data_IF_836694105806
#
_entry.id   IF_836694105806
#
_cell.length_a   1.000
_cell.length_b   1.000
_cell.length_c   1.000
_cell.angle_alpha   90.00
_cell.angle_beta   90.00
_cell.angle_gamma   90.00
#
_symmetry.space_group_name_H-M   'P 1'
#
loop_
_entity.id
_entity.type
_entity.pdbx_description
1 polymer ?
#
# COMPACT_ATOMS: atom_id res chain seq x y z
N UNK A 1 -2.67 17.86 46.39
CA UNK A 1 -2.53 17.13 45.26
C UNK A 1 -1.36 17.33 45.02
N UNK A 2 -0.17 16.57 45.00
CA UNK A 2 1.00 16.73 43.97
C UNK A 2 0.90 15.99 42.84
N UNK A 3 1.37 16.86 41.46
CA UNK A 3 0.95 16.89 40.62
C UNK A 3 2.18 15.57 40.00
N UNK A 4 2.93 15.09 40.88
CA UNK A 4 4.12 13.95 40.72
C UNK A 4 3.62 12.75 40.90
N UNK A 5 2.35 12.39 41.93
CA UNK A 5 1.76 11.25 41.83
C UNK A 5 0.49 11.21 41.62
N UNK A 6 0.55 10.78 40.29
CA UNK A 6 -0.20 10.27 39.61
C UNK A 6 -0.53 8.69 39.19
N UNK A 7 -1.61 8.29 38.75
CA UNK A 7 -1.68 6.82 38.70
C UNK A 7 -1.14 6.13 37.73
N UNK A 8 -0.99 5.08 37.50
CA UNK A 8 -0.56 4.29 36.06
C UNK A 8 -1.54 4.72 35.48
N UNK A 9 -2.76 4.90 35.58
CA UNK A 9 -3.45 4.89 34.30
C UNK A 9 -3.92 6.57 33.91
N UNK A 10 -3.48 7.29 34.65
CA UNK A 10 -3.30 8.81 34.68
C UNK A 10 -2.12 9.39 33.48
N UNK A 11 -0.53 8.28 33.87
CA UNK A 11 0.40 8.69 33.07
C UNK A 11 -0.06 8.00 31.82
N UNK A 12 -1.01 7.38 31.43
CA UNK A 12 -1.38 6.70 30.00
C UNK A 12 -2.45 8.01 29.23
N UNK A 13 -2.84 8.53 30.09
CA UNK A 13 -3.39 9.39 29.39
C UNK A 13 -2.89 10.70 29.14
N UNK A 14 -1.75 10.70 29.97
CA UNK A 14 -1.14 11.94 29.48
C UNK A 14 0.28 11.37 28.55
N UNK A 15 0.03 10.38 27.77
CA UNK A 15 1.24 9.68 27.00
C UNK A 15 0.58 10.81 25.63
N UNK A 16 1.22 11.74 25.56
CA UNK A 16 1.74 12.54 24.21
C UNK A 16 1.97 11.95 22.93
N UNK A 17 3.07 10.83 22.89
CA UNK A 17 3.25 10.39 22.13
C UNK A 17 2.27 8.86 21.38
N UNK A 18 2.21 8.17 22.46
CA UNK A 18 0.92 7.40 22.16
C UNK A 18 -0.20 8.01 21.63
N UNK A 19 -0.84 9.54 22.58
CA UNK A 19 -2.26 9.75 21.59
C UNK A 19 -1.63 10.58 20.00
N UNK A 20 -0.43 11.35 20.03
CA UNK A 20 -0.05 11.61 18.95
C UNK A 20 0.15 10.42 17.62
N UNK A 21 0.72 9.17 17.91
CA UNK A 21 0.55 8.43 16.76
C UNK A 21 -0.67 7.33 16.44
N UNK A 22 -1.77 7.39 18.08
CA UNK A 22 -2.79 6.95 17.20
C UNK A 22 -3.60 8.13 16.65
N UNK A 23 -3.67 9.19 16.94
CA UNK A 23 -4.66 10.42 16.02
C UNK A 23 -3.70 10.09 14.78
N UNK A 24 -2.48 10.35 14.66
CA UNK A 24 -1.86 10.50 13.33
C UNK A 24 -2.36 9.15 12.25
N UNK A 25 -2.53 8.27 13.17
CA UNK A 25 -2.61 7.08 12.22
C UNK A 25 -3.55 6.98 11.74
N UNK A 26 -5.03 7.54 12.76
CA UNK A 26 -6.24 7.31 12.51
C UNK A 26 -6.27 7.58 11.11
N UNK A 27 -6.59 9.42 11.63
CA UNK A 27 -6.61 10.60 10.95
C UNK A 27 -5.89 10.24 9.62
N UNK A 28 -4.65 10.15 9.55
CA UNK A 28 -4.29 9.37 7.98
C UNK A 28 -4.30 7.98 6.95
N UNK A 29 -5.36 7.52 7.91
CA UNK A 29 -5.68 6.34 7.25
C UNK A 29 -7.37 6.82 6.57
N UNK A 30 -8.02 7.60 7.32
CA UNK A 30 -9.57 7.57 6.95
C UNK A 30 -8.88 8.89 5.37
N UNK A 31 -8.03 9.19 5.72
CA UNK A 31 -8.01 10.64 4.92
C UNK A 31 -6.77 10.09 3.25
N UNK A 32 -6.34 8.45 4.05
CA UNK A 32 -6.10 8.05 2.56
C UNK A 32 -6.87 7.19 1.79
N UNK A 33 -8.01 6.60 2.54
CA UNK A 33 -9.28 5.85 1.96
C UNK A 33 -9.93 6.79 1.37
N UNK A 34 -10.32 8.16 1.70
CA UNK A 34 -11.08 9.14 1.16
C UNK A 34 -10.34 9.75 -0.23
N UNK A 35 -9.05 9.59 -0.56
CA UNK A 35 -8.29 9.67 -1.35
C UNK A 35 -8.17 8.94 -2.32
N UNK A 36 -8.50 7.91 -1.92
CA UNK A 36 -8.42 6.41 -2.78
C UNK A 36 -10.15 5.92 -3.02
N UNK A 37 -10.95 6.15 -2.08
CA UNK A 37 -12.82 6.27 -2.72
C UNK A 37 -13.06 7.37 -3.74
N UNK A 38 -12.31 8.39 -3.39
CA UNK A 38 -12.46 9.83 -4.68
C UNK A 38 -11.97 9.09 -5.61
N UNK A 39 -11.13 8.78 -6.03
CA UNK A 39 -10.44 7.98 -7.32
C UNK A 39 -10.65 7.33 -7.79
N UNK A 40 -11.55 5.94 -6.89
CA UNK A 40 -12.75 4.90 -7.57
C UNK A 40 -13.85 5.58 -7.99
N UNK A 41 -14.30 6.00 -7.49
CA UNK A 41 -15.26 6.72 -8.28
C UNK A 41 -15.50 7.14 -9.60
N UNK A 42 -14.51 7.16 -10.15
CA UNK A 42 -14.56 7.44 -11.51
C UNK A 42 -13.69 6.34 -12.36
N UNK A 43 -13.07 5.43 -11.25
CA UNK A 43 -12.72 3.94 -11.75
C UNK A 43 -11.81 3.10 -11.08
N UNK A 44 -12.42 2.16 -10.28
CA UNK A 44 -12.19 2.20 -9.06
C UNK A 44 -11.14 1.01 -9.13
N UNK A 45 -10.52 0.80 -10.05
CA UNK A 45 -9.29 -0.13 -10.66
C UNK A 45 -7.67 0.89 -10.82
N UNK A 46 -8.31 2.38 -10.70
CA UNK A 46 -7.25 2.89 -11.87
C UNK A 46 -6.70 4.72 -11.26
N UNK A 47 -6.43 3.99 -9.55
CA UNK A 47 -5.83 4.85 -8.91
C UNK A 47 -4.06 5.96 -9.30
N UNK A 48 -4.14 5.25 -11.09
CA UNK A 48 -2.72 5.80 -11.37
C UNK A 48 -2.73 6.57 -12.58
N UNK A 49 -4.00 6.59 -13.53
CA UNK A 49 -5.05 6.39 -14.53
C UNK A 49 -4.35 6.11 -15.73
N UNK A 50 -4.42 4.76 -15.34
CA UNK A 50 -3.81 3.28 -16.77
C UNK A 50 -4.33 2.57 -15.69
N UNK A 51 -5.22 1.46 -16.82
CA UNK A 51 -5.69 0.23 -16.04
C UNK A 51 -4.99 -0.77 -16.34
N UNK A 52 -5.43 -1.32 -15.08
CA UNK A 52 -4.12 -2.71 -14.10
C UNK A 52 -4.07 -3.50 -15.40
N UNK A 53 -3.16 -3.71 -15.57
CA UNK A 53 -2.79 -5.19 -16.47
C UNK A 53 -3.32 -6.60 -15.82
N UNK A 54 -4.34 -7.04 -16.34
CA UNK A 54 -4.99 -8.43 -16.00
C UNK A 54 -4.20 -9.43 -16.93
N UNK A 55 -3.69 -9.98 -16.46
CA UNK A 55 -3.10 -11.20 -17.29
C UNK A 55 -4.05 -12.36 -17.04
N UNK A 56 -4.58 -12.95 -18.45
CA UNK A 56 -5.30 -14.21 -18.33
C UNK A 56 -4.92 -15.72 -17.61
N UNK A 57 -5.05 -15.95 -16.63
CA UNK A 57 -4.55 -16.94 -15.80
C UNK A 57 -5.44 -18.30 -15.97
N UNK A 58 -4.50 -18.95 -16.99
CA UNK A 58 -5.26 -20.52 -17.08
C UNK A 58 -5.26 -21.50 -16.18
N UNK A 59 -6.04 -21.56 -15.52
CA UNK A 59 -6.39 -22.63 -13.79
C UNK A 59 -5.79 -24.26 -14.21
N UNK A 60 -5.42 -24.40 -15.92
CA UNK A 60 -5.08 -25.96 -15.98
C UNK A 60 -3.62 -25.77 -16.08
N UNK A 61 -3.18 -24.44 -16.18
CA UNK A 61 -1.62 -24.73 -16.65
C UNK A 61 -0.97 -23.25 -15.92
N UNK A 62 -1.24 -23.10 -14.54
CA UNK A 62 -0.52 -22.04 -13.63
C UNK A 62 0.66 -21.73 -13.72
N UNK A 63 1.57 -22.44 -14.37
CA UNK A 63 2.92 -22.19 -14.65
C UNK A 63 3.99 -21.62 -15.85
N UNK A 64 2.48 -21.59 -16.83
CA UNK A 64 2.66 -20.99 -18.79
C UNK A 64 3.29 -19.98 -18.39
N UNK A 65 4.20 -19.84 -19.42
CA UNK A 65 5.22 -18.38 -19.38
C UNK A 65 4.06 -17.24 -19.68
N UNK A 66 4.21 -16.24 -19.38
CA UNK A 66 3.56 -14.78 -19.43
C UNK A 66 4.02 -13.83 -20.42
N UNK A 67 3.44 -13.44 -21.31
CA UNK A 67 3.76 -12.28 -21.82
C UNK A 67 4.35 -11.56 -21.27
N UNK A 68 6.00 -10.63 -21.31
CA UNK A 68 6.25 -9.29 -20.65
C UNK A 68 5.18 -8.24 -20.55
N UNK A 69 5.71 -7.93 -19.27
CA UNK A 69 4.58 -6.35 -19.65
C UNK A 69 5.32 -5.19 -19.96
N UNK A 70 6.24 -5.38 -20.32
CA UNK A 70 7.29 -4.31 -21.34
C UNK A 70 7.86 -5.25 -22.69
N UNK A 71 7.71 -4.42 -23.77
CA UNK A 71 8.30 -4.80 -24.87
C UNK A 71 10.08 -4.99 -24.94
N UNK A 72 10.76 -6.08 -25.07
CA UNK A 72 12.09 -6.27 -25.21
C UNK A 72 12.52 -5.21 -25.35
N UNK A 73 13.60 -4.45 -24.75
CA UNK A 73 14.60 -3.59 -25.58
C UNK A 73 15.51 -4.12 -26.65
N UNK A 74 15.91 -5.61 -26.16
CA UNK A 74 16.81 -5.88 -27.32
C UNK A 74 16.09 -7.26 -28.33
N UNK A 75 16.48 -7.77 -29.27
CA UNK A 75 16.01 -8.56 -30.12
C UNK A 75 17.05 -10.00 -29.93
N UNK A 76 17.84 -9.91 -29.61
CA UNK A 76 19.23 -10.81 -29.44
C UNK A 76 20.50 -10.56 -28.22
N UNK A 77 20.04 -11.64 -27.23
CA UNK A 77 21.11 -11.78 -25.90
C UNK A 77 22.28 -12.54 -26.38
N UNK A 78 23.65 -12.36 -26.22
CA UNK A 78 24.23 -13.21 -25.88
C UNK A 78 24.60 -13.79 -24.28
N UNK A 79 24.67 -14.62 -24.29
CA UNK A 79 24.77 -15.07 -22.79
C UNK A 79 26.12 -16.16 -22.78
N UNK A 80 26.67 -15.76 -22.13
CA UNK A 80 28.58 -16.49 -21.99
C UNK A 80 28.83 -16.73 -20.84
N UNK A 81 28.94 -17.77 -20.78
CA UNK A 81 28.93 -18.74 -18.97
C UNK A 81 30.40 -19.16 -19.18
N UNK A 82 31.52 -19.15 -18.04
CA UNK A 82 32.64 -19.85 -17.56
C UNK A 82 32.42 -21.31 -17.60
#
# INVERSE_FOLDING_TARGET
MNPENLSPFGHKLLDRRGFMRNTAFSLGGLGLAQLLGAEAEDDPLNFTGKSPIRPEIDPDNPYVRRPSHFEAQAKKVLVIYC
#
